data_IF_335928358441
#
_entry.id   IF_335928358441
#
_cell.length_a   1.000
_cell.length_b   1.000
_cell.length_c   1.000
_cell.angle_alpha   90.00
_cell.angle_beta   90.00
_cell.angle_gamma   90.00
#
_symmetry.space_group_name_H-M   'P 1'
#
loop_
_entity.id
_entity.type
_entity.pdbx_description
1 polymer ?
#
# COMPACT_ATOMS: atom_id res chain seq x y z
N UNK A 1 14.08 5.56 -0.35
CA UNK A 1 13.38 6.05 -0.80
C UNK A 1 13.11 7.63 -0.90
N UNK A 2 13.69 8.28 0.30
CA UNK A 2 13.49 9.81 0.75
C UNK A 2 14.70 10.31 -0.52
N UNK A 3 15.25 9.85 -0.78
CA UNK A 3 16.49 10.96 -1.76
C UNK A 3 16.47 10.61 -3.06
N UNK A 4 15.38 9.88 -3.42
CA UNK A 4 15.24 9.42 -4.94
C UNK A 4 15.20 10.78 -5.64
N UNK A 5 14.08 11.34 -4.92
CA UNK A 5 13.04 12.59 -5.44
C UNK A 5 13.57 13.69 -4.73
N UNK A 6 13.84 14.99 -5.29
CA UNK A 6 14.41 16.28 -4.57
C UNK A 6 13.06 16.31 -3.56
N UNK A 7 13.24 17.18 -2.65
CA UNK A 7 12.73 17.68 -1.37
C UNK A 7 11.66 18.62 -1.87
N UNK A 8 9.92 18.51 -1.79
CA UNK A 8 8.78 19.65 -2.03
C UNK A 8 8.27 19.11 -3.98
N UNK A 9 9.46 18.43 -4.92
CA UNK A 9 8.58 18.21 -5.85
C UNK A 9 7.66 16.77 -5.82
N UNK A 10 7.38 15.84 -5.16
CA UNK A 10 6.82 15.57 -4.86
C UNK A 10 5.75 15.43 -3.79
N UNK A 11 4.38 15.15 -3.64
CA UNK A 11 3.29 14.74 -2.65
C UNK A 11 2.67 13.80 -2.74
N UNK A 12 1.45 13.50 -1.68
CA UNK A 12 0.91 12.43 -1.19
C UNK A 12 -0.70 13.02 -0.66
N UNK A 13 -1.74 12.32 -1.04
CA UNK A 13 -2.76 12.73 -0.35
C UNK A 13 -3.71 11.87 -0.12
N UNK A 14 -4.15 11.22 1.35
CA UNK A 14 -5.43 10.58 1.63
C UNK A 14 -6.26 11.54 1.40
N UNK A 15 -7.45 10.45 0.67
CA UNK A 15 -8.74 10.20 -0.13
C UNK A 15 -9.41 10.03 0.51
N UNK A 16 -10.61 10.06 1.46
CA UNK A 16 -11.52 9.71 1.87
C UNK A 16 -12.90 9.61 1.22
N UNK A 17 -13.63 8.61 1.23
CA UNK A 17 -14.99 8.76 0.88
C UNK A 17 -15.54 7.98 -0.41
N UNK A 18 -14.68 7.95 -1.31
CA UNK A 18 -14.58 8.02 -2.78
C UNK A 18 -13.91 6.03 -2.79
N UNK A 19 -14.41 5.73 -3.75
CA UNK A 19 -13.85 4.20 -4.15
C UNK A 19 -13.08 4.57 -5.34
N UNK A 20 -11.60 3.20 -5.47
CA UNK A 20 -10.98 3.34 -6.41
C UNK A 20 -11.55 3.61 -8.34
N UNK A 21 -12.60 3.43 -8.67
CA UNK A 21 -12.94 4.04 -9.66
C UNK A 21 -13.51 5.29 -10.26
N UNK A 22 -14.00 5.52 -9.18
CA UNK A 22 -14.35 7.22 -8.78
C UNK A 22 -12.88 7.92 -8.78
N UNK A 23 -12.28 7.62 -8.33
CA UNK A 23 -10.73 8.50 -7.81
C UNK A 23 -10.07 8.28 -9.48
N UNK A 24 -9.84 7.08 -9.96
CA UNK A 24 -9.17 6.62 -11.28
C UNK A 24 -9.66 7.67 -12.33
N UNK A 25 -10.91 7.65 -12.29
CA UNK A 25 -11.78 8.55 -13.47
C UNK A 25 -11.64 10.52 -13.36
N UNK A 26 -11.14 10.58 -12.29
CA UNK A 26 -11.25 11.86 -11.85
C UNK A 26 -9.07 12.32 -12.17
N UNK A 27 -8.61 11.71 -11.58
CA UNK A 27 -6.95 11.38 -11.64
C UNK A 27 -6.63 11.15 -13.04
N UNK A 28 -7.16 10.42 -13.85
CA UNK A 28 -7.00 9.91 -15.30
C UNK A 28 -7.05 11.06 -16.75
N UNK A 29 -7.36 12.17 -16.20
CA UNK A 29 -6.89 13.62 -16.87
C UNK A 29 -6.20 14.54 -16.36
N UNK A 30 -5.54 14.13 -15.60
CA UNK A 30 -4.45 14.84 -14.70
C UNK A 30 -3.18 14.35 -15.23
N UNK A 31 -2.28 14.76 -15.55
CA UNK A 31 -1.05 13.98 -15.53
C UNK A 31 -0.49 14.05 -14.80
N UNK A 32 0.42 13.39 -13.77
CA UNK A 32 1.85 13.12 -12.94
C UNK A 32 0.99 12.94 -11.55
N UNK A 33 -0.12 12.95 -11.42
CA UNK A 33 -0.71 12.06 -10.46
C UNK A 33 -1.13 10.60 -10.16
N UNK A 34 -0.90 9.84 -9.60
CA UNK A 34 -1.17 8.14 -9.58
C UNK A 34 -1.78 7.60 -8.44
N UNK A 35 -2.23 6.52 -7.89
CA UNK A 35 -2.65 6.12 -7.05
C UNK A 35 -1.71 5.29 -6.24
N UNK A 36 -1.24 5.75 -4.90
CA UNK A 36 -0.20 5.22 -4.28
C UNK A 36 -0.97 4.27 -3.37
N UNK A 37 -1.81 3.97 -2.93
CA UNK A 37 -2.00 2.74 -2.10
C UNK A 37 -4.13 2.68 -2.08
N UNK A 38 -4.23 1.68 -2.15
CA UNK A 38 -5.83 1.05 -1.82
C UNK A 38 -5.77 0.74 -0.90
N UNK A 39 -5.97 1.28 0.37
CA UNK A 39 -5.99 0.77 1.81
C UNK A 39 -6.79 -0.06 2.49
N UNK A 40 -8.29 0.51 2.02
CA UNK A 40 -9.45 0.03 2.78
C UNK A 40 -10.35 0.91 1.66
N UNK A 41 -12.22 0.03 1.70
CA UNK A 41 -13.02 1.42 1.07
C UNK A 41 -13.03 2.16 2.07
N UNK A 42 -13.13 3.48 0.86
CA UNK A 42 -13.42 4.45 1.12
C UNK A 42 -11.76 5.34 1.39
N UNK A 43 -10.95 4.75 1.62
CA UNK A 43 -10.07 5.15 1.81
C UNK A 43 -8.59 4.52 1.12
N UNK A 44 -8.41 6.07 0.08
CA UNK A 44 -7.36 5.68 -0.98
C UNK A 44 -6.34 6.65 -0.80
N UNK A 45 -4.66 6.76 -1.42
CA UNK A 45 -3.82 7.95 -0.81
C UNK A 45 -3.47 7.95 -2.68
N UNK A 46 -3.30 9.08 -3.38
CA UNK A 46 -2.78 9.49 -4.33
C UNK A 46 -1.20 10.20 -3.97
N UNK A 47 -0.59 10.07 -5.34
CA UNK A 47 0.87 10.49 -5.16
C UNK A 47 1.46 10.91 -6.26
N UNK A 48 2.72 11.63 -6.55
CA UNK A 48 3.03 12.28 -7.78
C UNK A 48 3.29 13.77 -7.44
N UNK A 49 3.55 14.12 -8.39
CA UNK A 49 4.00 15.80 -8.85
C UNK A 49 3.22 16.47 -7.59
N UNK A 50 3.99 17.32 -7.21
CA UNK A 50 3.11 18.60 -6.13
C UNK A 50 2.15 19.33 -6.80
N UNK A 51 2.49 19.75 -7.74
CA UNK A 51 1.09 20.61 -8.29
C UNK A 51 0.00 19.87 -8.59
N UNK A 52 0.06 18.85 -9.40
CA UNK A 52 -0.86 17.55 -10.24
C UNK A 52 -1.77 17.20 -8.76
N UNK A 53 -0.92 16.38 -7.34
CA UNK A 53 -1.48 16.04 -6.62
C UNK A 53 -2.60 17.36 -5.32
N UNK A 54 -1.94 18.38 -5.84
CA UNK A 54 -2.62 19.46 -5.32
C UNK A 54 -4.24 19.84 -6.22
N UNK A 55 -3.88 20.11 -7.55
CA UNK A 55 -5.34 20.02 -8.44
C UNK A 55 -5.96 18.59 -8.35
N UNK A 56 -5.86 17.33 -8.25
CA UNK A 56 -6.54 16.62 -8.26
C UNK A 56 -6.81 16.43 -6.79
N UNK A 57 -6.61 16.79 -5.68
CA UNK A 57 -7.32 17.70 -4.56
C UNK A 57 -8.43 18.06 -4.85
N UNK A 58 -8.19 19.31 -5.46
CA UNK A 58 -9.43 20.12 -5.85
C UNK A 58 -10.37 19.53 -5.91
N UNK A 59 -9.99 18.81 -7.60
CA UNK A 59 -11.42 17.92 -8.21
C UNK A 59 -11.23 17.15 -7.34
N UNK A 60 -11.58 15.71 -6.79
CA UNK A 60 -11.68 14.92 -5.88
C UNK A 60 -12.22 15.61 -4.71
N UNK A 61 -12.63 16.36 -4.44
CA UNK A 61 -13.25 17.45 -3.33
C UNK A 61 -14.50 17.73 -3.95
N UNK A 62 -14.42 18.30 -5.64
CA UNK A 62 -15.65 18.58 -6.14
C UNK A 62 -16.42 17.17 -6.68
N UNK A 63 -15.68 16.26 -7.13
CA UNK A 63 -16.64 14.58 -7.08
C UNK A 63 -17.06 14.11 -6.11
N UNK A 64 -17.27 15.05 -4.88
CA UNK A 64 -17.83 14.22 -3.71
C UNK A 64 -16.96 13.33 -2.70
N UNK A 65 -15.46 13.86 -2.66
CA UNK A 65 -15.04 13.34 -1.74
C UNK A 65 -14.91 13.67 0.14
N UNK A 66 -15.28 12.84 0.74
CA UNK A 66 -15.11 13.25 2.02
C UNK A 66 -14.38 14.26 2.81
N UNK A 67 -12.79 13.76 2.68
CA UNK A 67 -11.56 14.63 2.80
C UNK A 67 -10.80 14.36 1.98
N UNK A 68 -9.92 15.42 1.47
CA UNK A 68 -8.57 15.12 0.91
C UNK A 68 -7.58 15.66 1.94
N UNK A 69 -6.19 14.94 2.25
CA UNK A 69 -5.88 15.11 3.66
C UNK A 69 -4.31 15.37 3.03
N UNK A 70 -3.52 16.04 2.70
CA UNK A 70 -1.80 15.81 2.64
C UNK A 70 -1.18 15.12 4.07
N UNK A 71 -0.51 14.37 2.95
CA UNK A 71 0.41 13.49 4.13
C UNK A 71 1.61 14.67 4.46
N UNK A 72 2.10 14.29 5.82
CA UNK A 72 3.36 14.80 5.91
C UNK A 72 4.65 13.69 5.68
N UNK A 73 4.82 13.42 4.15
CA UNK A 73 5.48 12.44 4.10
C UNK A 73 6.68 13.64 3.14
N UNK A 74 8.34 12.80 3.09
CA UNK A 74 9.43 13.55 2.19
C UNK A 74 9.50 13.13 0.45
N UNK A 75 8.28 12.36 0.17
CA UNK A 75 8.13 11.91 -1.09
C UNK A 75 7.12 11.68 -1.86
N UNK A 76 6.73 11.07 -2.71
CA UNK A 76 5.93 10.61 -3.93
C UNK A 76 6.12 9.53 -4.18
N UNK A 77 5.88 8.34 -2.58
CA UNK A 77 6.15 7.03 -2.64
C UNK A 77 5.28 6.37 -3.31
N UNK A 78 5.63 5.15 -3.89
CA UNK A 78 4.48 4.39 -5.00
C UNK A 78 4.20 4.75 -6.07
N UNK A 79 5.06 6.10 -6.42
CA UNK A 79 4.46 6.46 -8.09
C UNK A 79 5.44 6.06 -9.17
N UNK A 80 5.34 6.44 -10.63
CA UNK A 80 6.10 6.42 -11.50
C UNK A 80 7.76 6.96 -10.84
N UNK A 81 7.36 8.42 -9.98
CA UNK A 81 8.85 9.49 -9.74
C UNK A 81 9.80 8.13 -9.10
N UNK A 82 9.17 7.08 -8.36
CA UNK A 82 10.19 6.05 -7.59
C UNK A 82 10.75 5.40 -8.61
N UNK A 83 10.68 5.06 -9.16
CA UNK A 83 11.81 3.64 -10.62
C UNK A 83 13.09 3.89 -10.81
N UNK A 84 13.57 5.11 -10.54
CA UNK A 84 15.26 4.90 -9.70
C UNK A 84 15.37 4.49 -8.79
N UNK A 85 14.61 4.53 -7.76
CA UNK A 85 14.96 4.16 -6.27
C UNK A 85 14.39 2.40 -6.33
N UNK A 86 13.43 1.76 -7.38
CA UNK A 86 13.32 0.28 -7.95
C UNK A 86 14.32 -0.06 -8.55
N UNK A 87 15.18 0.43 -9.32
CA UNK A 87 16.37 -0.17 -9.96
C UNK A 87 17.50 -0.01 -9.25
N UNK A 88 17.51 0.47 -7.95
CA UNK A 88 18.63 0.69 -7.05
C UNK A 88 18.80 -0.26 -6.14
N UNK A 89 17.44 -0.51 -6.31
CA UNK A 89 16.76 -1.62 -5.10
C UNK A 89 17.18 -3.78 -6.13
N UNK A 90 16.47 -3.20 -7.22
CA UNK A 90 16.96 -3.93 -8.06
C UNK A 90 18.36 -4.55 -8.36
N UNK A 91 19.31 -3.97 -8.34
CA UNK A 91 20.51 -4.27 -8.70
C UNK A 91 21.28 -4.95 -7.07
N UNK A 92 20.36 -4.58 -5.95
CA UNK A 92 21.17 -5.03 -4.92
C UNK A 92 20.32 -6.42 -4.00
N UNK A 93 19.29 -6.64 -5.07
CA UNK A 93 18.74 -7.82 -5.13
C UNK A 93 18.97 -8.90 -5.34
N UNK A 94 19.95 -8.22 -6.90
CA UNK A 94 20.77 -9.26 -7.57
C UNK A 94 21.80 -9.79 -7.19
N UNK A 95 22.20 -9.90 -5.74
CA UNK A 95 23.63 -10.38 -4.92
C UNK A 95 22.61 -11.18 -3.96
N UNK A 96 21.48 -10.72 -3.57
CA UNK A 96 20.88 -11.49 -2.29
C UNK A 96 20.33 -12.39 -2.55
N UNK A 97 20.90 -13.56 -1.67
CA UNK A 97 20.41 -14.89 -1.88
C UNK A 97 18.74 -14.88 -1.15
N UNK A 98 18.03 -15.57 -1.85
CA UNK A 98 16.99 -15.64 -1.85
C UNK A 98 16.23 -17.17 -2.05
N UNK A 99 16.00 -17.71 -0.60
CA UNK A 99 15.32 -19.18 -0.32
C UNK A 99 14.55 -19.44 -0.79
N UNK A 100 13.87 -20.97 -1.05
CA UNK A 100 12.48 -20.94 -1.42
C UNK A 100 11.71 -20.83 -0.53
N UNK A 101 10.26 -19.98 -0.57
CA UNK A 101 9.00 -20.09 0.25
C UNK A 101 8.31 -20.96 1.32
N UNK A 102 8.67 -21.13 2.71
CA UNK A 102 8.21 -22.12 3.10
C UNK A 102 6.59 -21.70 3.54
N UNK A 103 6.36 -20.25 3.51
CA UNK A 103 4.76 -20.11 3.50
C UNK A 103 4.80 -19.03 2.29
N UNK A 104 3.66 -19.18 1.47
CA UNK A 104 3.01 -17.93 0.66
C UNK A 104 2.99 -16.62 1.21
N UNK A 105 3.31 -15.95 0.67
CA UNK A 105 2.82 -13.79 0.56
C UNK A 105 2.03 -13.34 -0.47
N UNK A 106 1.44 -12.59 0.01
CA UNK A 106 0.70 -11.60 -1.26
C UNK A 106 1.53 -10.80 -1.51
N UNK A 107 2.03 -10.19 -2.50
CA UNK A 107 2.91 -8.99 -3.35
C UNK A 107 1.52 -7.70 -3.23
N UNK A 108 1.77 -6.70 -2.42
CA UNK A 108 1.55 -5.58 -2.62
C UNK A 108 1.26 -4.92 -4.05
N UNK A 109 2.33 -5.21 -5.37
CA UNK A 109 2.20 -5.18 -6.70
C UNK A 109 1.08 -5.56 -7.20
N UNK A 110 0.47 -7.18 -7.25
CA UNK A 110 -0.90 -7.56 -7.70
C UNK A 110 -1.59 -8.12 -7.01
N UNK A 111 -1.53 -7.83 -5.68
CA UNK A 111 -2.22 -8.72 -4.64
C UNK A 111 -2.65 -10.31 -5.36
N UNK A 112 -1.67 -10.34 -5.99
CA UNK A 112 -1.57 -12.45 -5.61
C UNK A 112 -0.72 -12.96 -5.00
N UNK A 113 -1.18 -14.11 -4.43
CA UNK A 113 0.17 -15.06 -4.12
C UNK A 113 1.52 -15.18 -4.67
N UNK A 114 2.41 -15.39 -4.21
CA UNK A 114 4.09 -15.73 -4.54
C UNK A 114 4.25 -16.56 -4.01
N UNK A 115 4.14 -17.73 -4.93
CA UNK A 115 5.05 -19.22 -4.74
C UNK A 115 5.99 -19.45 -5.66
N UNK A 116 6.22 -19.08 -6.56
CA UNK A 116 7.69 -18.95 -7.46
C UNK A 116 8.66 -17.98 -6.69
N UNK A 117 9.74 -18.63 -5.89
CA UNK A 117 10.98 -17.46 -5.68
C UNK A 117 11.49 -16.52 -7.03
N UNK A 118 11.69 -17.22 -8.32
CA UNK A 118 12.18 -16.46 -9.08
C UNK A 118 11.14 -15.04 -9.56
N UNK A 119 9.83 -15.01 -8.58
CA UNK A 119 8.70 -13.67 -9.13
C UNK A 119 9.37 -12.51 -7.86
N UNK A 120 9.90 -13.04 -7.08
CA UNK A 120 10.18 -12.32 -5.71
C UNK A 120 11.04 -11.12 -6.39
N UNK A 121 12.24 -11.26 -6.50
CA UNK A 121 13.48 -10.07 -6.57
C UNK A 121 12.73 -8.81 -8.01
N UNK A 122 12.25 -9.33 -9.11
CA UNK A 122 11.21 -8.38 -9.85
C UNK A 122 10.43 -7.39 -8.69
N UNK A 123 9.49 -8.70 -8.34
CA UNK A 123 8.11 -7.29 -7.32
C UNK A 123 8.75 -6.88 -6.18
N UNK A 124 9.50 -7.21 -5.84
CA UNK A 124 9.95 -6.22 -4.98
C UNK A 124 11.08 -4.80 -5.33
N UNK A 125 11.69 -4.93 -6.19
CA UNK A 125 12.27 -3.60 -6.50
C UNK A 125 10.71 -2.81 -7.74
N UNK A 126 9.98 -3.28 -7.66
CA UNK A 126 8.68 -3.05 -8.65
C UNK A 126 7.45 -2.56 -7.48
N UNK A 127 7.63 -2.72 -6.43
CA UNK A 127 6.54 -2.37 -5.48
C UNK A 127 7.01 -0.79 -5.15
N UNK A 128 8.19 -0.38 -5.37
CA UNK A 128 9.18 0.75 -5.03
C UNK A 128 8.06 1.98 -5.72
N UNK A 129 7.54 1.72 -6.70
CA UNK A 129 7.20 2.65 -8.01
C UNK A 129 5.90 2.33 -8.28
N UNK A 130 4.96 1.12 -7.78
CA UNK A 130 3.71 1.06 -8.24
C UNK A 130 2.85 1.02 -7.00
N UNK A 131 1.81 1.09 -7.14
CA UNK A 131 0.67 0.81 -6.08
C UNK A 131 0.29 -0.08 -5.31
N UNK A 132 0.62 0.26 -3.86
CA UNK A 132 -0.22 -0.88 -2.65
C UNK A 132 -1.55 -1.04 -2.82
N UNK A 133 -1.49 -2.44 -3.14
CA UNK A 133 -3.01 -3.18 -3.11
C UNK A 133 -3.23 -3.40 -2.38
N UNK A 134 -3.38 -2.77 -0.69
CA UNK A 134 -3.40 -3.45 0.51
C UNK A 134 -4.84 -4.45 0.78
N UNK A 135 -5.90 -3.10 0.15
CA UNK A 135 -7.57 -3.80 -0.15
C UNK A 135 -7.27 -5.14 -0.53
N UNK A 136 -6.74 -5.35 -1.93
CA UNK A 136 -7.43 -6.20 -3.01
C UNK A 136 -6.05 -7.36 -1.85
N UNK A 137 -4.73 -7.23 -1.53
CA UNK A 137 -4.38 -8.39 -0.88
C UNK A 137 -5.12 -8.81 0.13
N UNK A 138 -5.80 -8.13 1.03
CA UNK A 138 -6.38 -8.33 1.94
C UNK A 138 -7.82 -9.79 1.40
N UNK A 139 -8.46 -9.39 0.99
CA UNK A 139 -9.96 -9.58 0.12
C UNK A 139 -9.13 -11.25 -0.77
N UNK A 140 -8.07 -10.88 -1.17
CA UNK A 140 -7.48 -12.35 -1.72
C UNK A 140 -7.61 -13.28 -0.78
N UNK A 141 -6.83 -12.93 0.39
CA UNK A 141 -6.51 -13.88 1.64
C UNK A 141 -7.44 -14.44 2.29
N UNK A 142 -8.32 -13.20 2.17
CA UNK A 142 -9.96 -14.14 3.19
C UNK A 142 -10.97 -14.77 1.77
N UNK A 143 -10.68 -14.80 0.42
CA UNK A 143 -11.29 -15.40 -0.24
C UNK A 143 -10.42 -16.96 -0.59
N UNK A 144 -9.14 -17.04 -0.50
CA UNK A 144 -8.85 -18.14 0.02
C UNK A 144 -8.67 -18.95 1.04
N UNK A 145 -9.66 -18.39 2.16
CA UNK A 145 -9.90 -18.68 3.50
C UNK A 145 -8.80 -18.63 4.39
N UNK A 146 -8.39 -17.41 4.57
CA UNK A 146 -7.82 -16.63 5.56
C UNK A 146 -8.97 -16.06 6.80
N UNK A 147 -9.13 -16.25 7.80
CA UNK A 147 -9.95 -15.47 8.22
C UNK A 147 -9.92 -14.91 9.87
N UNK A 148 -8.18 -14.88 10.17
CA UNK A 148 -7.69 -14.77 11.08
C UNK A 148 -6.15 -14.03 11.06
N UNK A 149 -6.26 -12.45 11.19
CA UNK A 149 -4.98 -11.71 10.85
C UNK A 149 -4.19 -11.12 11.79
N UNK A 150 -3.07 -11.07 11.99
CA UNK A 150 -2.01 -10.85 13.00
C UNK A 150 -1.06 -9.51 12.64
N UNK A 151 -1.41 -8.33 13.14
CA UNK A 151 -0.41 -7.59 12.29
C UNK A 151 0.83 -7.29 14.11
N UNK A 152 1.81 -7.24 13.30
CA UNK A 152 2.96 -7.50 14.17
C UNK A 152 3.67 -6.38 14.26
N UNK A 153 3.63 -5.65 15.05
CA UNK A 153 4.11 -3.94 15.04
C UNK A 153 3.74 -2.99 15.75
N UNK A 154 4.59 -1.63 15.80
CA UNK A 154 3.33 -0.50 16.37
C UNK A 154 2.31 -0.16 15.69
N UNK A 155 1.44 -0.19 16.64
CA UNK A 155 0.29 0.53 15.97
C UNK A 155 -1.19 -0.30 15.59
N UNK A 156 -1.87 0.28 15.30
CA UNK A 156 -3.13 -0.97 14.75
C UNK A 156 -3.67 -0.27 13.22
N UNK A 157 -2.99 -0.06 12.55
CA UNK A 157 -3.22 0.65 11.52
C UNK A 157 -3.64 -0.22 9.98
N UNK A 158 -3.31 -1.52 10.18
CA UNK A 158 -3.71 -2.49 9.04
C UNK A 158 -4.79 -3.22 9.87
N UNK A 159 -4.37 -3.41 10.92
CA UNK A 159 -6.04 -4.07 11.98
C UNK A 159 -7.00 -3.03 11.26
N UNK A 160 -6.84 -1.97 11.76
CA UNK A 160 -7.63 -0.84 10.81
C UNK A 160 -8.62 -0.80 9.38
N UNK A 161 -7.45 -1.22 8.78
CA UNK A 161 -8.46 -1.30 7.43
C UNK A 161 -8.34 -2.66 7.07
N UNK A 162 -7.94 -3.96 7.87
CA UNK A 162 -9.09 -5.00 7.77
C UNK A 162 -10.08 -5.30 8.16
N UNK A 163 -10.49 -4.62 9.26
CA UNK A 163 -11.94 -4.23 9.97
C UNK A 163 -13.07 -3.38 8.95
N UNK A 164 -12.41 -2.87 7.75
CA UNK A 164 -13.21 -1.98 7.28
C UNK A 164 -12.87 -2.90 5.61
N UNK A 165 -12.33 -3.69 5.36
CA UNK A 165 -12.50 -4.40 4.04
C UNK A 165 -13.83 -5.56 4.85
N UNK A 166 -13.00 -6.61 6.20
CA UNK A 166 -14.32 -7.27 6.52
C UNK A 166 -14.00 -7.28 8.10
N UNK A 167 -15.27 -7.17 8.77
CA UNK A 167 -15.41 -7.09 9.94
C UNK A 167 -15.62 -8.31 10.56
N UNK A 168 -15.99 -9.35 9.35
CA UNK A 168 -16.41 -10.65 10.04
C UNK A 168 -14.81 -11.58 10.11
N UNK A 169 -13.56 -11.23 9.73
CA UNK A 169 -12.44 -11.55 10.13
C UNK A 169 -12.28 -11.03 11.65
N UNK A 170 -11.27 -12.54 12.37
CA UNK A 170 -10.32 -11.63 13.90
C UNK A 170 -8.39 -11.22 13.61
N UNK A 171 -8.91 -10.30 14.36
CA UNK A 171 -7.16 -9.55 14.21
C UNK A 171 -7.07 -9.28 15.61
N UNK A 172 -5.58 -9.55 15.88
CA UNK A 172 -4.72 -9.52 16.48
C UNK A 172 -3.59 -8.21 16.29
N UNK A 173 -3.16 -7.51 17.33
CA UNK A 173 -1.89 -7.35 17.33
C UNK A 173 -1.04 -7.39 18.77
N UNK A 174 0.14 -7.68 17.67
CA UNK A 174 1.34 -7.73 19.08
C UNK A 174 2.52 -6.45 19.00
N UNK A 175 2.55 -5.83 19.75
CA UNK A 175 3.07 -4.93 20.24
C UNK A 175 4.31 -5.65 21.08
N UNK A 176 4.37 -6.28 21.96
CA UNK A 176 4.93 -6.63 23.33
C UNK A 176 5.18 -8.01 23.55
N UNK A 177 5.90 -8.78 24.14
CA UNK A 177 6.10 -10.17 24.54
C UNK A 177 4.53 -10.59 25.25
N UNK A 178 3.97 -9.14 26.31
CA UNK A 178 2.53 -9.63 27.04
C UNK A 178 1.62 -10.29 25.61
N UNK A 179 1.28 -9.57 24.63
CA UNK A 179 0.88 -9.64 23.46
C UNK A 179 0.96 -10.56 22.60
N UNK A 180 1.96 -11.25 22.41
CA UNK A 180 2.55 -12.50 21.90
C UNK A 180 1.97 -13.55 22.45
N UNK A 181 2.03 -13.80 23.63
CA UNK A 181 1.62 -14.70 25.09
C UNK A 181 0.16 -14.79 24.91
N UNK A 182 -0.55 -13.89 24.65
CA UNK A 182 -1.97 -13.55 24.88
C UNK A 182 -2.58 -13.94 23.14
N UNK A 183 -2.04 -13.26 22.12
CA UNK A 183 -2.55 -14.06 20.83
C UNK A 183 -1.88 -15.41 20.63
N UNK A 184 -1.05 -16.29 21.12
CA UNK A 184 -0.57 -17.38 20.79
C UNK A 184 -1.67 -18.36 21.85
N UNK A 185 -2.05 -17.74 22.75
CA UNK A 185 -2.78 -18.93 23.87
C UNK A 185 -4.52 -18.52 22.74
N UNK A 186 -4.84 -17.84 22.31
CA UNK A 186 -6.39 -17.45 21.39
C UNK A 186 -5.94 -17.53 19.74
N UNK A 187 -5.26 -18.39 19.17
CA UNK A 187 -4.71 -18.53 17.87
C UNK A 187 -4.96 -20.14 18.09
#
# INVERSE_FOLDING_TARGET
MEQAVPAGKGSMAAVLGLTGPEIEKVIEKIDGVEIANYNCPGQIVITGEKAAVEIAAAQLKTAGARRVLPLKVSGPFHSSMMEAAGRKLEKVLETTEIQSLKIPYVTNVTAKYVTDPAQIRPLLARQISSSVRWQQSVEQMISAGIDTFVEIGPGRTLTGFIKKIDKNVRTFNIQTVEDLEKTAAEI
#
